data_IF_630657586584
#
_entry.id   IF_630657586584
#
_cell.length_a   1.000
_cell.length_b   1.000
_cell.length_c   1.000
_cell.angle_alpha   90.00
_cell.angle_beta   90.00
_cell.angle_gamma   90.00
#
_symmetry.space_group_name_H-M   'P 1'
#
loop_
_entity.id
_entity.type
_entity.pdbx_description
1 polymer ?
#
# COMPACT_ATOMS: atom_id res chain seq x y z
N UNK A 1 61.36 59.54 14.11
CA UNK A 1 60.55 59.77 13.09
C UNK A 1 60.17 58.32 12.58
N UNK A 2 59.45 57.67 12.13
CA UNK A 2 59.13 55.97 12.44
C UNK A 2 57.53 55.74 11.80
N UNK A 3 57.66 55.71 10.62
CA UNK A 3 57.00 55.25 9.61
C UNK A 3 56.32 53.50 10.24
N UNK A 4 55.15 53.40 10.45
CA UNK A 4 54.34 52.07 10.92
C UNK A 4 53.90 51.69 9.33
N UNK A 5 54.36 50.73 8.87
CA UNK A 5 53.29 50.15 8.03
C UNK A 5 52.25 49.12 8.00
N UNK A 6 51.24 49.64 7.90
CA UNK A 6 50.28 48.26 8.53
C UNK A 6 50.26 47.35 7.47
N UNK A 7 50.34 46.41 7.73
CA UNK A 7 50.05 45.14 6.79
C UNK A 7 48.32 44.79 6.53
N UNK A 8 47.81 44.79 5.50
CA UNK A 8 46.32 44.47 5.24
C UNK A 8 46.55 42.91 4.69
N UNK A 9 45.89 42.48 6.08
CA UNK A 9 46.05 40.68 5.23
C UNK A 9 44.67 40.85 4.54
N UNK A 10 44.42 40.58 3.25
CA UNK A 10 43.82 40.19 2.20
C UNK A 10 43.04 38.63 2.87
N UNK A 11 41.76 38.75 3.38
CA UNK A 11 40.89 37.47 3.42
C UNK A 11 40.82 36.86 2.12
N UNK A 12 41.32 36.03 1.32
CA UNK A 12 41.33 35.04 0.51
C UNK A 12 39.70 34.46 0.71
N UNK A 13 38.67 34.67 0.39
CA UNK A 13 37.19 34.15 0.36
C UNK A 13 37.83 32.54 -0.22
N UNK A 14 37.19 31.74 0.49
CA UNK A 14 36.88 30.30 0.16
C UNK A 14 36.00 29.99 -1.34
N UNK A 15 36.36 29.37 -1.99
CA UNK A 15 34.86 28.89 -3.11
C UNK A 15 34.06 28.72 -1.90
N UNK A 16 32.78 29.07 -2.00
CA UNK A 16 31.81 28.01 -1.37
C UNK A 16 31.22 26.97 -2.02
N UNK A 17 31.38 25.74 -1.57
CA UNK A 17 31.39 24.48 -1.88
C UNK A 17 30.08 24.22 -1.64
N UNK A 18 29.54 23.06 -2.97
CA UNK A 18 27.96 22.71 -3.32
C UNK A 18 27.70 22.49 -2.29
N UNK A 19 28.37 22.22 -1.24
CA UNK A 19 27.56 21.89 0.50
C UNK A 19 27.30 23.62 0.89
N UNK A 20 27.36 24.64 0.61
CA UNK A 20 27.37 26.26 0.89
C UNK A 20 25.73 26.59 0.06
N UNK A 21 25.08 25.56 -0.64
CA UNK A 21 24.38 25.84 -1.63
C UNK A 21 22.94 25.22 -1.05
N UNK A 22 22.97 24.47 -0.30
CA UNK A 22 22.24 23.40 0.41
C UNK A 22 21.65 25.05 2.18
N UNK A 23 22.24 25.80 1.93
CA UNK A 23 21.24 26.27 3.14
C UNK A 23 20.64 28.33 1.89
N UNK A 24 21.01 27.70 0.34
CA UNK A 24 19.43 29.28 -0.12
C UNK A 24 17.96 28.63 0.81
N UNK A 25 17.40 29.85 1.47
CA UNK A 25 16.02 29.87 1.57
C UNK A 25 15.21 29.28 0.73
N UNK A 26 14.23 28.25 0.58
CA UNK A 26 13.83 27.13 0.01
C UNK A 26 14.36 26.08 -0.93
N UNK A 27 15.79 25.97 -1.18
CA UNK A 27 16.32 24.82 -1.49
C UNK A 27 16.37 23.47 -0.62
N UNK A 28 16.10 23.91 0.52
CA UNK A 28 15.59 23.00 1.74
C UNK A 28 14.58 22.56 1.79
N UNK A 29 13.31 23.16 1.18
CA UNK A 29 12.14 22.61 1.60
C UNK A 29 11.56 21.61 0.45
N UNK A 30 12.73 21.13 -0.43
CA UNK A 30 12.34 20.13 -1.83
C UNK A 30 12.44 18.97 -0.94
N UNK A 31 11.69 17.30 -1.01
CA UNK A 31 11.62 16.21 -0.70
C UNK A 31 12.40 15.70 -1.84
N UNK A 32 13.55 15.21 -1.92
CA UNK A 32 14.21 13.93 -2.64
C UNK A 32 13.80 12.70 -2.93
N UNK A 33 13.03 11.79 -3.88
CA UNK A 33 12.54 10.67 -3.67
C UNK A 33 14.04 9.59 -4.63
N UNK A 34 13.90 8.83 -3.92
CA UNK A 34 14.21 7.53 -4.36
C UNK A 34 13.05 6.65 -5.00
N UNK A 35 13.36 6.05 -6.25
CA UNK A 35 11.97 5.14 -6.75
C UNK A 35 12.91 3.99 -7.00
N UNK A 36 11.97 2.68 -6.15
CA UNK A 36 12.57 1.55 -5.65
C UNK A 36 11.68 0.30 -6.75
N UNK A 37 12.06 0.05 -7.94
CA UNK A 37 10.95 -1.20 -8.24
C UNK A 37 10.04 -0.09 -9.88
N UNK A 38 10.42 -0.14 -10.74
CA UNK A 38 9.98 0.97 -11.64
C UNK A 38 9.04 0.34 -12.61
N UNK A 39 8.30 -0.82 -12.49
CA UNK A 39 7.26 -1.85 -13.05
C UNK A 39 5.75 -0.97 -13.33
N UNK A 40 5.16 -1.67 -13.47
CA UNK A 40 3.60 -0.87 -13.96
C UNK A 40 3.23 -0.15 -12.83
N UNK A 41 3.23 -0.66 -11.64
CA UNK A 41 2.10 0.44 -10.53
C UNK A 41 3.78 1.41 -10.01
N UNK A 42 4.68 1.19 -10.09
CA UNK A 42 5.75 2.02 -9.57
C UNK A 42 5.48 3.42 -11.22
N UNK A 43 5.18 3.01 -12.45
CA UNK A 43 4.55 3.42 -13.16
C UNK A 43 3.52 4.72 -12.81
N UNK A 44 2.40 3.97 -12.51
CA UNK A 44 1.75 5.08 -11.83
C UNK A 44 2.03 5.75 -9.98
N UNK A 45 2.71 5.74 -9.20
CA UNK A 45 3.35 6.13 -8.27
C UNK A 45 4.26 6.98 -8.60
N UNK A 46 4.90 7.04 -9.82
CA UNK A 46 5.64 8.57 -10.36
C UNK A 46 4.99 9.16 -11.55
N UNK A 47 3.96 8.76 -11.89
CA UNK A 47 3.11 9.88 -12.45
C UNK A 47 2.47 10.75 -11.18
N UNK A 48 1.68 9.87 -10.05
CA UNK A 48 1.15 10.56 -9.20
C UNK A 48 1.79 11.50 -8.66
N UNK A 49 3.46 11.23 -7.87
CA UNK A 49 4.26 11.83 -7.78
C UNK A 49 4.47 13.25 -8.33
N UNK A 50 4.47 12.75 -9.91
CA UNK A 50 4.84 13.96 -10.64
C UNK A 50 3.79 15.48 -10.43
N UNK A 51 2.05 14.88 -10.76
CA UNK A 51 1.22 16.04 -10.05
C UNK A 51 1.46 16.82 -8.87
N UNK A 52 2.02 16.22 -7.62
CA UNK A 52 2.40 16.57 -6.76
C UNK A 52 3.90 17.17 -6.77
N UNK A 53 4.22 17.10 -7.43
CA UNK A 53 5.91 18.65 -7.71
C UNK A 53 5.76 19.99 -7.23
N UNK A 54 5.36 20.25 -7.86
CA UNK A 54 4.47 21.87 -7.50
C UNK A 54 3.76 22.03 -6.14
N UNK A 55 2.95 21.23 -5.68
CA UNK A 55 1.95 21.64 -4.45
C UNK A 55 2.94 21.35 -3.15
N UNK A 56 3.47 20.25 -3.19
CA UNK A 56 4.35 18.95 -2.10
C UNK A 56 5.57 19.76 -2.50
N UNK A 57 6.41 19.93 -3.56
CA UNK A 57 7.19 20.71 -3.67
C UNK A 57 8.30 18.53 -3.52
N UNK A 58 7.88 17.77 -4.09
CA UNK A 58 8.49 16.76 -3.91
C UNK A 58 8.89 16.03 -5.65
N UNK A 59 9.99 15.32 -5.69
CA UNK A 59 11.02 14.96 -7.12
C UNK A 59 11.33 14.29 -6.92
N UNK A 60 10.87 13.10 -7.77
CA UNK A 60 11.71 11.90 -7.56
C UNK A 60 13.20 11.81 -8.78
N UNK A 61 14.11 12.22 -7.97
CA UNK A 61 15.81 12.18 -8.56
C UNK A 61 16.76 10.99 -8.77
N UNK A 62 15.81 10.06 -8.07
CA UNK A 62 16.72 8.75 -8.41
C UNK A 62 15.26 7.73 -8.70
N UNK A 63 15.98 6.88 -9.78
CA UNK A 63 14.98 5.30 -10.49
C UNK A 63 15.95 4.27 -9.80
N UNK A 64 15.66 3.20 -9.37
CA UNK A 64 15.97 1.89 -9.58
C UNK A 64 15.20 0.84 -9.54
N UNK A 65 16.04 -0.04 -10.06
CA UNK A 65 15.18 -1.23 -11.23
C UNK A 65 16.43 -1.94 -11.22
N UNK A 66 15.85 -3.33 -10.97
CA UNK A 66 16.86 -4.37 -11.75
C UNK A 66 17.21 -4.67 -13.18
N UNK A 67 15.46 -4.79 -13.72
CA UNK A 67 15.51 -4.63 -15.04
C UNK A 67 15.74 -3.54 -15.80
N UNK A 68 16.74 -3.39 -16.60
CA UNK A 68 17.23 -2.65 -17.65
C UNK A 68 16.26 -2.03 -18.27
N UNK A 69 15.13 -2.24 -19.30
CA UNK A 69 14.29 -1.71 -19.36
C UNK A 69 13.41 -0.75 -18.77
N UNK A 70 12.79 -1.46 -17.57
CA UNK A 70 11.87 -0.92 -16.38
C UNK A 70 12.70 0.47 -15.87
N UNK A 71 13.95 0.40 -16.01
CA UNK A 71 14.88 1.43 -15.07
C UNK A 71 15.02 2.83 -16.16
N UNK A 72 15.25 2.35 -18.19
CA UNK A 72 15.59 3.19 -18.92
C UNK A 72 13.97 3.91 -19.08
N UNK A 73 13.41 3.27 -19.40
CA UNK A 73 11.52 3.55 -19.44
C UNK A 73 11.09 4.33 -18.02
N UNK A 74 11.58 4.48 -16.56
CA UNK A 74 11.11 4.74 -15.69
C UNK A 74 12.34 6.28 -15.97
N UNK A 75 13.27 6.63 -16.27
CA UNK A 75 14.26 7.28 -16.36
C UNK A 75 13.76 8.71 -17.93
N UNK A 76 13.17 7.58 -18.84
CA UNK A 76 12.50 8.89 -19.63
C UNK A 76 11.08 9.39 -19.04
N UNK A 77 10.66 8.59 -18.60
CA UNK A 77 9.30 8.89 -17.87
C UNK A 77 9.22 10.53 -16.94
N UNK A 78 10.08 10.06 -16.14
CA UNK A 78 10.49 11.20 -14.97
C UNK A 78 11.60 12.16 -15.43
N UNK A 79 12.20 12.41 -16.59
CA UNK A 79 12.48 13.40 -17.69
C UNK A 79 11.86 14.41 -18.27
N UNK A 80 10.58 13.82 -18.79
CA UNK A 80 9.01 14.18 -19.02
C UNK A 80 8.42 14.82 -18.01
N UNK A 81 8.26 14.00 -16.71
CA UNK A 81 7.84 14.76 -15.55
C UNK A 81 8.49 16.63 -15.06
N UNK A 82 9.63 15.68 -14.84
CA UNK A 82 10.23 16.95 -13.92
C UNK A 82 11.52 17.75 -14.91
N UNK A 83 11.47 17.98 -16.16
CA UNK A 83 12.54 18.58 -16.98
C UNK A 83 14.15 18.23 -17.18
N UNK A 84 13.73 17.02 -16.38
CA UNK A 84 15.44 16.43 -16.30
C UNK A 84 15.55 15.22 -15.72
N UNK A 85 16.37 14.49 -16.50
CA UNK A 85 16.87 13.16 -16.21
C UNK A 85 16.75 12.73 -14.58
N UNK A 86 16.38 12.02 -14.06
CA UNK A 86 16.92 11.46 -12.82
C UNK A 86 18.30 10.68 -13.05
N UNK A 87 18.87 10.06 -11.63
CA UNK A 87 20.08 9.27 -11.68
C UNK A 87 19.38 7.90 -11.79
N UNK A 88 20.49 6.90 -11.93
CA UNK A 88 19.90 5.56 -12.36
C UNK A 88 20.56 5.08 -11.80
N UNK A 89 20.25 3.86 -11.38
CA UNK A 89 20.78 2.79 -10.30
C UNK A 89 20.23 1.46 -10.31
N UNK A 90 20.80 0.31 -10.66
CA UNK A 90 20.63 -1.27 -11.11
C UNK A 90 20.28 -2.12 -9.43
N UNK A 91 21.08 -1.39 -8.05
CA UNK A 91 20.60 -1.92 -7.22
C UNK A 91 20.19 -0.91 -6.39
N UNK A 92 19.46 -1.34 -5.19
CA UNK A 92 19.04 -0.70 -4.09
C UNK A 92 20.02 -0.12 -3.68
N UNK A 93 21.40 -0.88 -2.76
CA UNK A 93 21.96 -0.58 -1.95
C UNK A 93 23.15 0.98 -2.23
N UNK A 94 23.13 1.44 -3.65
CA UNK A 94 23.23 2.39 -3.85
C UNK A 94 22.65 3.26 -3.96
N UNK A 95 20.89 3.37 -3.97
CA UNK A 95 20.04 4.24 -4.00
C UNK A 95 20.09 4.62 -2.69
N UNK A 96 20.10 3.79 -1.49
CA UNK A 96 19.97 3.98 -0.05
C UNK A 96 21.08 4.58 0.44
N UNK A 97 22.35 4.35 -0.38
CA UNK A 97 23.73 5.39 0.39
C UNK A 97 23.70 6.71 0.03
N UNK A 98 22.82 7.23 -0.90
CA UNK A 98 22.67 8.65 -0.94
C UNK A 98 22.36 9.28 -0.06
N UNK A 99 23.08 10.64 0.28
CA UNK A 99 22.37 11.01 1.50
C UNK A 99 21.55 12.07 1.18
N UNK A 100 21.55 12.40 0.17
CA UNK A 100 20.87 13.93 -0.71
C UNK A 100 19.39 12.95 -0.92
N UNK A 101 19.11 12.14 -0.67
CA UNK A 101 17.89 11.24 -0.97
C UNK A 101 16.82 11.34 0.31
N UNK A 102 15.93 11.80 0.87
CA UNK A 102 15.38 11.86 1.77
C UNK A 102 14.02 10.58 2.18
N UNK A 103 13.38 10.46 1.04
CA UNK A 103 12.56 9.14 1.50
C UNK A 103 12.71 8.24 -0.45
N UNK A 104 12.25 7.25 0.04
CA UNK A 104 11.88 6.15 -1.12
C UNK A 104 10.46 5.30 -1.40
N UNK A 105 9.86 5.34 -2.73
CA UNK A 105 9.19 4.71 -3.03
C UNK A 105 9.34 3.15 -3.10
N UNK A 106 8.86 2.63 -2.68
CA UNK A 106 9.18 1.01 -2.48
C UNK A 106 7.54 -0.18 -3.62
N UNK A 107 8.11 -0.38 -4.70
CA UNK A 107 6.83 -0.56 -5.40
C UNK A 107 7.26 -1.82 -6.35
N UNK A 108 8.27 -2.50 -5.53
CA UNK A 108 8.87 -3.85 -5.99
C UNK A 108 7.65 -4.95 -6.10
N UNK A 109 8.12 -6.29 -5.96
CA UNK A 109 7.22 -7.12 -6.15
C UNK A 109 6.97 -7.81 -4.23
N UNK A 110 5.74 -7.82 -3.95
CA UNK A 110 5.29 -8.60 -2.71
C UNK A 110 6.37 -8.99 -1.78
N UNK A 111 7.02 -9.67 -2.28
CA UNK A 111 8.13 -10.78 -1.08
C UNK A 111 9.33 -10.26 -0.87
N UNK A 112 9.51 -8.98 -1.52
CA UNK A 112 10.62 -8.05 -1.45
C UNK A 112 10.15 -6.59 -0.20
N UNK A 113 8.85 -6.39 -0.50
CA UNK A 113 8.36 -5.70 0.28
C UNK A 113 9.37 -5.04 1.53
N UNK A 114 8.85 -6.06 2.88
CA UNK A 114 9.73 -6.09 4.30
C UNK A 114 10.99 -5.71 4.31
N UNK A 115 11.47 -6.46 3.55
CA UNK A 115 13.23 -6.36 3.42
C UNK A 115 13.69 -5.17 2.78
N UNK A 116 12.85 -4.88 2.00
CA UNK A 116 13.35 -3.33 1.26
C UNK A 116 13.74 -2.21 2.48
N UNK A 117 11.88 -2.24 2.54
CA UNK A 117 11.71 -1.43 3.64
C UNK A 117 12.67 -1.18 4.88
N UNK A 118 13.01 -2.27 5.79
CA UNK A 118 13.75 -2.37 6.35
C UNK A 118 15.08 -1.90 5.91
N UNK A 119 15.35 -1.96 5.38
CA UNK A 119 17.05 -1.67 4.48
C UNK A 119 17.17 -0.36 4.49
N UNK A 120 15.71 0.50 4.20
CA UNK A 120 15.46 1.89 3.57
C UNK A 120 15.59 2.44 5.24
N UNK A 121 14.67 2.20 6.07
CA UNK A 121 14.63 2.90 7.14
C UNK A 121 16.23 2.62 8.29
N UNK A 122 17.30 1.26 8.22
CA UNK A 122 18.06 1.40 8.58
C UNK A 122 19.20 2.38 7.42
N UNK A 123 18.72 2.58 6.27
CA UNK A 123 19.92 4.06 5.82
C UNK A 123 19.13 5.07 6.25
N UNK A 124 18.17 5.19 6.89
CA UNK A 124 17.52 6.90 7.36
C UNK A 124 17.08 7.76 6.49
N UNK A 125 16.06 6.51 5.81
CA UNK A 125 15.07 6.49 4.59
C UNK A 125 13.72 6.63 5.38
N UNK A 126 12.82 7.80 5.10
CA UNK A 126 11.39 7.82 4.95
C UNK A 126 10.67 6.51 3.62
N UNK A 127 9.64 6.28 3.54
CA UNK A 127 9.80 5.21 3.28
C UNK A 127 7.79 5.19 2.44
N UNK A 128 8.16 5.47 1.68
CA UNK A 128 6.05 4.59 1.09
C UNK A 128 6.30 3.26 0.84
N UNK A 129 5.68 2.50 0.97
CA UNK A 129 5.94 1.04 0.58
C UNK A 129 4.33 0.67 -0.03
N UNK A 130 4.44 -0.05 -0.88
CA UNK A 130 3.05 -1.06 -1.69
C UNK A 130 2.87 -2.11 -1.12
N UNK A 131 1.42 -2.25 -0.97
CA UNK A 131 0.76 -3.00 0.18
C UNK A 131 0.95 -4.36 -0.88
N UNK A 132 0.69 -5.29 0.02
CA UNK A 132 0.87 -5.68 0.81
C UNK A 132 1.98 -5.50 1.50
N UNK A 133 2.41 -5.24 2.77
CA UNK A 133 3.59 -4.54 3.38
C UNK A 133 4.51 -5.62 3.51
N UNK A 134 4.26 -7.25 3.19
CA UNK A 134 4.58 -8.42 3.20
C UNK A 134 3.90 -10.12 3.06
N UNK A 135 5.08 -10.68 3.15
CA UNK A 135 4.08 -12.01 3.20
C UNK A 135 4.78 -12.89 3.40
N UNK A 136 5.80 -12.79 4.00
CA UNK A 136 6.72 -13.57 5.67
C UNK A 136 6.42 -12.86 6.85
N UNK A 137 6.00 -13.53 7.37
CA UNK A 137 5.64 -12.84 8.58
C UNK A 137 6.87 -12.53 9.80
N UNK A 138 8.25 -13.28 9.36
CA UNK A 138 9.12 -13.17 10.36
C UNK A 138 10.05 -11.65 9.83
N UNK A 139 9.87 -11.29 8.11
CA UNK A 139 10.11 -10.12 7.40
C UNK A 139 9.07 -9.19 7.82
N UNK A 140 8.39 -9.39 8.09
CA UNK A 140 7.14 -8.37 8.20
C UNK A 140 7.17 -7.58 9.88
N UNK A 141 7.65 -8.26 10.89
CA UNK A 141 7.51 -8.29 11.97
C UNK A 141 9.01 -7.26 11.84
N UNK A 142 10.04 -7.77 11.64
CA UNK A 142 11.39 -7.21 11.44
C UNK A 142 11.49 -5.93 10.83
N UNK A 143 10.62 -5.76 9.61
CA UNK A 143 10.47 -4.23 8.82
C UNK A 143 9.93 -3.55 9.68
N UNK A 144 8.64 -3.99 10.46
CA UNK A 144 7.73 -3.26 11.42
C UNK A 144 8.58 -2.52 12.96
N UNK A 145 9.52 -3.70 13.63
CA UNK A 145 10.46 -3.03 14.34
C UNK A 145 11.31 -2.18 14.36
N UNK A 146 12.13 -2.61 13.25
CA UNK A 146 12.95 -1.51 13.10
C UNK A 146 12.25 -0.40 12.46
N UNK A 147 11.52 -0.08 11.95
CA UNK A 147 10.48 1.16 12.26
C UNK A 147 9.87 1.61 13.25
N UNK A 148 9.10 1.05 14.45
CA UNK A 148 9.20 1.61 15.40
C UNK A 148 10.39 2.18 16.48
N UNK A 149 11.49 1.67 16.07
CA UNK A 149 12.68 2.17 16.56
C UNK A 149 13.55 2.91 15.97
N UNK A 150 12.63 3.79 14.65
CA UNK A 150 13.34 4.88 14.39
C UNK A 150 12.18 5.86 14.73
N UNK A 151 12.78 7.46 14.06
CA UNK A 151 11.69 8.30 13.67
C UNK A 151 11.17 8.98 12.27
N UNK A 152 11.67 7.59 11.03
CA UNK A 152 11.08 7.40 10.42
C UNK A 152 9.95 7.60 9.81
N UNK A 153 9.53 8.27 8.73
CA UNK A 153 7.79 8.33 8.48
C UNK A 153 7.48 6.90 7.49
N UNK A 154 6.83 6.31 7.47
CA UNK A 154 6.45 5.38 7.01
C UNK A 154 5.08 5.01 6.54
N UNK A 155 4.60 5.64 5.25
CA UNK A 155 3.18 5.02 5.35
C UNK A 155 3.32 3.67 4.13
N UNK A 156 2.11 2.90 4.41
CA UNK A 156 1.93 1.54 3.69
C UNK A 156 0.66 1.83 3.07
N UNK A 157 0.69 1.55 1.20
CA UNK A 157 0.07 1.86 -0.01
C UNK A 157 -1.33 1.64 0.08
N UNK A 158 -1.89 1.34 1.32
CA UNK A 158 -3.32 1.10 1.23
C UNK A 158 -4.12 2.38 1.54
N UNK A 159 -4.37 2.73 -0.05
CA UNK A 159 -5.10 4.17 -0.30
C UNK A 159 -6.42 4.80 0.04
N UNK A 160 -6.95 3.22 0.64
CA UNK A 160 -8.86 3.54 0.98
C UNK A 160 -8.75 4.63 2.16
N UNK A 161 -7.76 4.58 3.43
CA UNK A 161 -7.60 5.19 4.28
C UNK A 161 -7.45 6.93 4.39
N UNK A 162 -6.73 7.34 3.14
CA UNK A 162 -6.87 8.76 2.50
C UNK A 162 -8.22 9.12 2.05
N UNK A 163 -8.70 8.38 1.50
CA UNK A 163 -10.31 8.37 0.39
C UNK A 163 -11.14 9.55 1.45
N UNK A 164 -11.61 10.33 1.05
CA UNK A 164 -13.31 11.11 1.51
C UNK A 164 -13.78 10.58 2.69
N UNK A 165 -14.69 9.91 1.05
CA UNK A 165 -15.68 8.35 1.50
C UNK A 165 -15.60 7.38 2.95
N UNK A 166 -14.47 6.66 2.37
CA UNK A 166 -14.54 5.69 3.92
C UNK A 166 -13.82 6.77 4.90
N UNK A 167 -13.08 7.35 4.85
CA UNK A 167 -12.94 8.43 5.99
C UNK A 167 -14.11 8.53 6.85
N UNK A 168 -15.37 9.49 6.09
CA UNK A 168 -16.56 9.90 6.63
C UNK A 168 -17.67 8.44 7.22
N UNK A 169 -17.27 7.18 6.04
CA UNK A 169 -17.69 6.13 6.69
C UNK A 169 -17.23 5.67 8.04
N UNK A 170 -16.18 5.74 8.19
CA UNK A 170 -14.95 5.36 9.80
C UNK A 170 -15.65 6.33 10.39
N UNK A 171 -15.62 7.57 10.04
CA UNK A 171 -16.49 8.61 11.29
C UNK A 171 -17.71 7.91 11.55
N UNK A 172 -18.58 7.87 10.95
CA UNK A 172 -20.16 7.52 11.10
C UNK A 172 -20.05 5.97 11.90
N UNK A 173 -19.10 5.40 11.48
CA UNK A 173 -19.30 4.27 12.09
C UNK A 173 -18.87 4.19 13.70
N UNK A 174 -17.93 5.21 14.14
CA UNK A 174 -17.38 5.25 15.37
C UNK A 174 -18.18 5.92 16.23
N UNK A 175 -19.82 7.00 15.52
CA UNK A 175 -20.63 7.06 16.42
C UNK A 175 -21.07 6.21 17.15
N UNK A 176 -21.73 4.59 16.96
CA UNK A 176 -22.20 3.78 17.62
C UNK A 176 -23.44 3.42 16.58
N UNK A 177 -23.65 4.14 15.53
CA UNK A 177 -24.68 4.09 14.95
C UNK A 177 -25.45 2.85 14.32
N UNK A 178 -24.22 1.58 13.67
CA UNK A 178 -24.49 0.44 13.60
C UNK A 178 -24.68 -0.67 14.93
N UNK A 179 -24.42 0.37 16.28
CA UNK A 179 -24.29 -1.13 17.22
C UNK A 179 -23.52 -2.06 17.16
N UNK A 180 -23.77 -3.11 17.67
CA UNK A 180 -22.54 -4.28 18.00
C UNK A 180 -22.75 -4.83 16.57
N UNK A 181 -21.51 -4.61 15.65
CA UNK A 181 -21.59 -5.61 14.32
C UNK A 181 -20.97 -6.98 14.54
N UNK A 182 -21.84 -7.90 14.26
CA UNK A 182 -21.76 -9.30 14.40
C UNK A 182 -20.86 -10.05 13.05
N UNK A 183 -21.27 -9.54 11.85
CA UNK A 183 -20.46 -10.19 10.76
C UNK A 183 -20.18 -9.02 9.85
N UNK A 184 -19.24 -8.68 9.32
CA UNK A 184 -18.55 -8.41 7.67
C UNK A 184 -18.55 -8.72 6.97
N UNK A 185 -19.22 -8.71 5.55
CA UNK A 185 -19.14 -9.58 4.51
C UNK A 185 -18.80 -8.70 3.16
N UNK A 186 -17.71 -9.51 2.15
CA UNK A 186 -17.09 -8.92 1.57
C UNK A 186 -17.14 -9.30 0.26
N UNK A 187 -17.75 -8.91 -0.65
CA UNK A 187 -17.55 -9.35 -2.29
C UNK A 187 -17.18 -8.89 -2.95
N UNK A 188 -15.75 -9.60 -3.51
CA UNK A 188 -15.12 -8.64 -5.01
C UNK A 188 -14.83 -9.52 -5.92
N UNK A 189 -15.43 -9.67 -6.97
CA UNK A 189 -15.65 -10.40 -7.99
C UNK A 189 -14.77 -9.86 -9.55
N UNK A 190 -13.95 -10.81 -10.09
CA UNK A 190 -13.75 -10.22 -11.58
C UNK A 190 -13.66 -11.02 -12.76
N UNK A 191 -14.05 -11.00 -13.68
CA UNK A 191 -14.01 -11.66 -14.74
C UNK A 191 -12.61 -11.55 -15.42
N UNK A 192 -11.90 -12.49 -15.73
CA UNK A 192 -10.88 -13.08 -16.41
C UNK A 192 -9.66 -13.38 -15.72
N UNK A 193 -8.72 -13.81 -17.00
CA UNK A 193 -7.01 -14.39 -15.82
C UNK A 193 -6.34 -13.55 -15.61
N UNK A 194 -6.47 -12.40 -14.60
CA UNK A 194 -5.74 -11.58 -13.87
C UNK A 194 -4.38 -11.97 -13.86
N UNK A 195 -3.46 -10.87 -14.11
CA UNK A 195 -2.35 -11.23 -13.83
C UNK A 195 -1.68 -12.57 -14.54
N UNK A 196 -2.32 -13.04 -15.45
CA UNK A 196 -1.53 -13.69 -17.07
C UNK A 196 -1.58 -13.10 -18.33
N UNK A 197 -0.34 -13.47 -19.09
CA UNK A 197 -0.30 -12.44 -20.20
C UNK A 197 0.68 -11.59 -20.45
N UNK A 198 1.37 -11.22 -19.55
CA UNK A 198 2.04 -10.06 -19.27
C UNK A 198 3.07 -10.10 -20.89
N UNK A 199 2.92 -8.96 -21.48
CA UNK A 199 3.74 -8.23 -22.63
C UNK A 199 5.30 -8.43 -22.33
N UNK A 200 5.61 -7.83 -21.23
CA UNK A 200 6.87 -7.92 -20.75
C UNK A 200 7.34 -9.47 -20.63
N UNK A 201 7.12 -10.84 -20.38
CA UNK A 201 7.61 -11.85 -20.41
C UNK A 201 8.06 -12.15 -21.88
N UNK A 202 7.70 -11.83 -23.01
CA UNK A 202 8.72 -11.90 -23.96
C UNK A 202 9.88 -10.97 -24.33
N UNK A 203 10.07 -9.95 -23.56
CA UNK A 203 11.01 -8.61 -23.69
C UNK A 203 12.00 -9.01 -22.84
N UNK A 204 11.68 -9.66 -21.74
CA UNK A 204 12.79 -10.23 -20.36
C UNK A 204 13.65 -10.79 -20.85
N UNK A 205 14.96 -10.94 -20.31
CA UNK A 205 15.97 -11.39 -20.48
C UNK A 205 16.99 -12.10 -19.24
N UNK A 206 17.39 -13.06 -18.88
CA UNK A 206 18.55 -12.75 -17.47
C UNK A 206 19.50 -12.11 -17.58
N UNK A 207 19.97 -12.22 -19.12
CA UNK A 207 20.86 -10.95 -19.04
C UNK A 207 20.44 -9.39 -18.58
N UNK A 208 19.43 -8.74 -18.33
CA UNK A 208 19.00 -7.70 -18.59
C UNK A 208 18.76 -7.35 -17.23
N UNK A 209 18.76 -8.46 -16.49
CA UNK A 209 18.38 -8.25 -15.48
C UNK A 209 19.39 -8.87 -14.04
N UNK A 210 19.39 -8.76 -12.61
CA UNK A 210 20.14 -9.32 -12.09
C UNK A 210 19.06 -10.53 -11.01
N UNK A 211 18.93 -11.51 -11.47
CA UNK A 211 17.70 -12.50 -11.22
C UNK A 211 18.23 -12.79 -10.04
N UNK A 212 19.60 -12.85 -9.39
CA UNK A 212 19.29 -13.39 -7.90
C UNK A 212 19.50 -12.51 -7.14
N UNK A 213 19.10 -11.39 -7.61
CA UNK A 213 18.77 -9.80 -6.46
C UNK A 213 17.50 -10.03 -6.63
N UNK A 214 16.98 -9.69 -7.35
CA UNK A 214 14.92 -10.29 -7.73
C UNK A 214 14.66 -11.42 -6.55
N UNK A 215 15.18 -12.43 -6.45
CA UNK A 215 15.18 -13.52 -5.66
C UNK A 215 14.82 -13.08 -4.45
N UNK A 216 16.04 -12.43 -3.73
CA UNK A 216 15.98 -11.91 -2.46
C UNK A 216 16.54 -12.75 -1.53
N UNK A 217 15.57 -12.79 -0.94
CA UNK A 217 15.29 -13.73 0.55
C UNK A 217 15.14 -15.59 0.12
N UNK A 218 14.76 -15.25 -1.23
CA UNK A 218 14.01 -16.81 -1.62
C UNK A 218 15.26 -17.50 -2.14
N UNK A 219 14.94 -19.04 -2.08
CA UNK A 219 15.72 -19.80 -2.73
C UNK A 219 16.34 -20.04 -4.33
N UNK A 220 17.59 -19.99 -4.98
CA UNK A 220 18.69 -19.89 -5.57
C UNK A 220 17.57 -21.04 -6.93
N UNK A 221 16.84 -20.10 -7.96
CA UNK A 221 16.50 -21.49 -8.75
C UNK A 221 16.68 -20.68 -10.39
N UNK A 222 16.61 -21.59 -11.63
CA UNK A 222 16.51 -20.95 -12.72
C UNK A 222 16.18 -19.67 -13.38
N UNK A 223 16.46 -18.73 -14.20
CA UNK A 223 15.49 -17.75 -14.64
C UNK A 223 14.19 -18.19 -15.30
N UNK A 224 13.22 -17.56 -14.82
CA UNK A 224 12.03 -18.03 -15.42
C UNK A 224 11.05 -16.08 -15.89
N UNK A 225 11.24 -15.47 -17.15
CA UNK A 225 10.23 -14.58 -16.81
C UNK A 225 9.11 -14.75 -16.92
N UNK A 226 8.40 -15.89 -17.31
CA UNK A 226 6.92 -15.94 -16.38
C UNK A 226 6.84 -15.14 -14.77
N UNK A 227 7.68 -16.38 -14.40
CA UNK A 227 7.77 -15.76 -12.91
C UNK A 227 8.55 -14.65 -12.71
N UNK A 228 9.21 -13.95 -13.47
CA UNK A 228 9.79 -12.31 -12.71
C UNK A 228 8.80 -11.42 -13.44
N UNK A 229 7.73 -11.70 -14.12
CA UNK A 229 6.76 -11.00 -14.84
C UNK A 229 5.29 -11.22 -14.14
N UNK A 230 4.96 -12.37 -13.94
CA UNK A 230 3.60 -13.04 -13.33
C UNK A 230 3.81 -13.54 -11.93
N UNK A 231 4.54 -13.00 -10.97
CA UNK A 231 5.00 -13.81 -9.73
C UNK A 231 3.87 -13.71 -8.89
N UNK A 232 2.39 -12.92 -8.76
CA UNK A 232 1.39 -12.96 -8.31
C UNK A 232 0.89 -14.00 -8.66
N UNK A 233 1.05 -15.38 -9.46
CA UNK A 233 0.17 -16.15 -9.86
C UNK A 233 0.90 -17.17 -9.26
N UNK A 234 2.27 -17.01 -8.47
CA UNK A 234 3.04 -18.33 -7.67
C UNK A 234 3.23 -18.15 -5.86
N UNK A 235 2.92 -19.16 -5.75
CA UNK A 235 2.35 -19.12 -3.88
C UNK A 235 4.18 -18.90 -3.94
N UNK A 236 5.08 -18.74 -3.90
CA UNK A 236 6.16 -18.09 -3.33
C UNK A 236 6.87 -16.88 -3.15
N UNK A 237 6.25 -16.18 -4.25
CA UNK A 237 6.26 -14.79 -4.05
C UNK A 237 5.21 -13.75 -3.86
N UNK A 238 3.60 -14.10 -3.70
CA UNK A 238 2.31 -14.12 -3.66
C UNK A 238 1.42 -14.79 -3.28
N UNK A 239 0.61 -14.69 -2.08
CA UNK A 239 -0.79 -15.11 -1.93
C UNK A 239 -2.01 -15.00 -3.06
N UNK A 240 -1.37 -14.01 -4.47
CA UNK A 240 -2.92 -14.16 -4.80
C UNK A 240 -3.58 -13.22 -4.27
N UNK A 241 -4.95 -13.69 -4.27
CA UNK A 241 -5.96 -12.85 -3.82
C UNK A 241 -6.16 -12.16 -2.65
N UNK A 242 -5.64 -12.67 -1.97
CA UNK A 242 -5.34 -12.17 -0.31
C UNK A 242 -4.32 -11.28 -0.59
N UNK A 243 -3.08 -11.37 -1.19
CA UNK A 243 -2.36 -9.75 -0.94
C UNK A 243 -2.88 -9.05 -1.48
N UNK A 244 -3.75 -9.03 -2.72
CA UNK A 244 -4.04 -8.14 -3.73
C UNK A 244 -5.23 -7.26 -3.64
N UNK A 245 -6.12 -8.18 -2.64
CA UNK A 245 -7.35 -7.41 -3.28
C UNK A 245 -7.92 -7.78 -1.55
N UNK A 246 -7.54 -8.77 -0.44
CA UNK A 246 -8.34 -8.60 0.42
C UNK A 246 -7.32 -7.86 1.38
N UNK A 247 -6.12 -7.66 0.98
CA UNK A 247 -5.45 -6.77 1.93
C UNK A 247 -5.98 -4.92 1.80
N UNK A 248 -6.58 -4.57 0.98
CA UNK A 248 -7.57 -3.91 0.74
C UNK A 248 -8.52 -3.44 1.84
N UNK A 249 -9.31 -4.42 1.72
CA UNK A 249 -10.83 -4.55 2.49
C UNK A 249 -10.70 -4.54 4.05
N UNK A 250 -9.55 -5.72 4.41
CA UNK A 250 -9.38 -5.88 5.54
C UNK A 250 -8.77 -5.22 6.50
N UNK A 251 -8.04 -4.19 5.45
CA UNK A 251 -7.42 -2.66 6.17
C UNK A 251 -8.47 -1.88 6.58
N UNK A 252 -9.19 -1.62 5.91
CA UNK A 252 -10.67 -1.03 6.11
C UNK A 252 -11.34 -1.29 7.25
N UNK A 253 -11.72 -2.98 7.15
CA UNK A 253 -12.24 -3.54 8.29
C UNK A 253 -11.25 -3.55 9.72
N UNK A 254 -10.17 -3.36 9.69
CA UNK A 254 -9.33 -3.43 11.06
C UNK A 254 -9.49 -1.97 11.61
N UNK A 255 -9.82 -0.64 10.90
CA UNK A 255 -9.67 0.42 10.92
C UNK A 255 -11.43 0.76 11.45
N UNK A 256 -12.64 0.16 11.21
CA UNK A 256 -14.11 0.83 10.95
C UNK A 256 -14.47 -0.08 12.39
N UNK A 257 -13.89 -1.24 12.72
CA UNK A 257 -14.28 -1.87 14.01
C UNK A 257 -12.86 -1.72 15.14
N UNK A 258 -11.94 -1.06 14.74
CA UNK A 258 -10.96 -0.73 15.65
C UNK A 258 -10.54 -1.89 16.15
N UNK A 259 -9.92 -3.21 15.60
CA UNK A 259 -9.73 -4.61 15.84
C UNK A 259 -9.39 -4.90 14.61
N UNK A 260 -7.76 -4.94 15.31
CA UNK A 260 -6.50 -5.07 14.01
C UNK A 260 -5.59 -6.75 13.94
N UNK A 261 -6.18 -7.50 14.80
CA UNK A 261 -5.94 -8.70 15.05
C UNK A 261 -6.80 -10.21 14.90
N UNK A 262 -6.82 -10.63 13.56
CA UNK A 262 -7.72 -11.80 13.86
C UNK A 262 -6.99 -12.96 15.35
N UNK A 263 -8.33 -13.61 15.91
CA UNK A 263 -8.54 -14.64 16.56
C UNK A 263 -8.12 -15.77 16.11
N UNK A 264 -8.38 -15.68 14.89
CA UNK A 264 -9.10 -17.24 13.55
C UNK A 264 -8.96 -17.37 12.78
N UNK A 265 -8.57 -17.69 11.59
CA UNK A 265 -9.07 -17.64 10.02
C UNK A 265 -9.36 -18.93 9.55
N UNK A 266 -10.56 -20.00 8.84
CA UNK A 266 -10.83 -20.76 7.97
C UNK A 266 -10.64 -20.67 6.43
N UNK A 267 -10.37 -20.80 5.42
CA UNK A 267 -10.14 -21.03 4.58
C UNK A 267 -10.37 -21.65 3.22
N UNK A 268 -10.96 -21.68 1.98
CA UNK A 268 -11.23 -22.47 1.06
C UNK A 268 -10.66 -22.04 -0.04
N UNK A 269 -10.43 -22.27 -1.38
CA UNK A 269 -11.18 -21.88 -2.98
C UNK A 269 -9.84 -23.11 -3.55
N UNK A 270 -9.74 -22.81 -4.99
CA UNK A 270 -8.50 -23.69 -5.76
C UNK A 270 -9.00 -22.80 -7.07
N UNK A 271 -8.28 -23.44 -8.05
CA UNK A 271 -8.12 -22.80 -9.59
C UNK A 271 -9.55 -24.04 -10.18
N UNK A 272 -10.64 -22.73 -10.56
CA UNK A 272 -11.81 -23.62 -11.28
C UNK A 272 -11.76 -22.67 -12.04
N UNK A 273 -11.44 -21.65 -12.55
CA UNK A 273 -11.91 -21.35 -13.65
C UNK A 273 -10.73 -20.98 -14.69
N UNK A 274 -9.57 -20.51 -14.50
CA UNK A 274 -8.26 -20.38 -15.23
C UNK A 274 -7.27 -21.37 -15.32
N UNK A 275 -7.68 -22.19 -15.72
CA UNK A 275 -6.23 -23.09 -15.90
C UNK A 275 -5.15 -22.94 -16.43
N UNK A 276 -4.25 -22.07 -16.05
CA UNK A 276 -3.20 -21.63 -17.29
C UNK A 276 -2.12 -21.31 -16.28
N UNK A 277 -1.62 -22.61 -15.87
CA UNK A 277 -0.64 -23.23 -14.77
C UNK A 277 -0.31 -21.95 -13.46
N UNK A 278 -1.47 -21.26 -13.36
CA UNK A 278 -1.10 -20.82 -11.82
C UNK A 278 -0.91 -21.63 -10.71
N UNK A 279 -0.35 -21.29 -9.52
CA UNK A 279 -0.24 -21.98 -8.08
C UNK A 279 -1.48 -21.44 -7.32
N UNK A 280 -1.60 -20.06 -7.27
CA UNK A 280 -2.25 -19.23 -6.45
C UNK A 280 -4.21 -19.61 -7.32
N UNK A 281 -4.87 -19.65 -5.71
CA UNK A 281 -6.47 -19.78 -6.47
C UNK A 281 -6.89 -18.54 -7.26
N UNK A 282 -8.29 -18.89 -8.34
CA UNK A 282 -8.74 -17.65 -8.83
C UNK A 282 -9.94 -17.96 -7.88
N UNK A 283 -10.77 -18.55 -7.58
CA UNK A 283 -11.83 -18.52 -6.69
C UNK A 283 -11.27 -18.57 -5.09
N UNK A 284 -11.33 -18.05 -4.27
CA UNK A 284 -10.90 -18.03 -2.99
C UNK A 284 -12.12 -17.24 -2.25
N UNK A 285 -12.31 -18.15 -0.44
CA UNK A 285 -13.19 -17.76 0.39
C UNK A 285 -11.99 -17.75 1.86
N UNK A 286 -13.02 -17.03 2.71
CA UNK A 286 -12.18 -17.14 3.97
C UNK A 286 -13.32 -16.24 4.66
N UNK A 287 -12.97 -17.11 6.20
CA UNK A 287 -13.93 -16.73 7.11
C UNK A 287 -13.01 -16.09 8.71
N UNK A 288 -13.17 -14.96 9.01
CA UNK A 288 -11.84 -14.46 9.64
C UNK A 288 -12.76 -14.17 11.37
N UNK A 289 -12.55 -15.06 12.71
CA UNK A 289 -13.18 -14.35 13.57
C UNK A 289 -12.04 -13.22 14.29
N UNK A 290 -12.71 -12.06 14.79
CA UNK A 290 -12.19 -11.11 15.19
C UNK A 290 -12.12 -11.42 16.84
N UNK A 291 -11.46 -10.60 18.08
CA UNK A 291 -11.38 -10.74 19.51
C UNK A 291 -12.74 -10.30 20.09
N UNK A 292 -13.07 -8.96 19.39
CA UNK A 292 -14.45 -8.05 19.09
C UNK A 292 -15.62 -8.84 19.31
N UNK A 293 -15.57 -10.06 18.25
CA UNK A 293 -17.26 -10.77 18.56
C UNK A 293 -17.55 -10.36 17.18
N UNK A 294 -17.01 -10.79 16.19
CA UNK A 294 -17.26 -10.51 14.98
C UNK A 294 -16.50 -11.38 14.11
N UNK A 295 -17.25 -11.52 12.92
CA UNK A 295 -16.65 -12.28 12.04
C UNK A 295 -16.72 -11.76 10.56
N UNK A 296 -15.78 -11.93 9.69
CA UNK A 296 -15.74 -11.30 8.87
C UNK A 296 -15.33 -12.56 7.80
N UNK A 297 -16.44 -12.50 6.99
CA UNK A 297 -16.40 -13.27 5.20
C UNK A 297 -15.65 -12.53 4.35
N UNK A 298 -15.22 -13.26 3.43
CA UNK A 298 -14.49 -12.29 2.38
C UNK A 298 -14.65 -13.81 0.90
N UNK A 299 -14.57 -13.23 0.22
CA UNK A 299 -15.16 -13.99 -0.89
C UNK A 299 -14.69 -13.37 -2.39
N UNK A 300 -14.27 -14.17 -3.26
CA UNK A 300 -13.61 -13.55 -4.70
C UNK A 300 -13.72 -14.59 -5.79
N UNK A 301 -14.22 -14.23 -6.66
CA UNK A 301 -13.82 -15.18 -7.81
C UNK A 301 -13.36 -14.67 -9.43
N UNK A 302 -12.63 -14.84 -9.78
CA UNK A 302 -12.46 -14.24 -11.22
C UNK A 302 -13.08 -15.11 -12.38
N UNK A 303 -14.36 -15.99 -11.96
CA UNK A 303 -14.97 -16.31 -13.13
C UNK A 303 -16.00 -15.61 -13.70
N UNK A 304 -16.16 -14.28 -12.74
CA UNK A 304 -17.98 -13.64 -13.19
C UNK A 304 -17.23 -12.33 -12.66
N UNK A 305 -18.33 -11.11 -12.96
CA UNK A 305 -18.24 -10.20 -12.49
C UNK A 305 -19.79 -9.88 -11.49
N UNK A 306 -19.93 -10.63 -11.28
CA UNK A 306 -21.16 -10.19 -10.51
C UNK A 306 -21.08 -9.04 -9.16
N UNK A 307 -21.62 -8.37 -9.07
CA UNK A 307 -21.47 -7.24 -8.23
C UNK A 307 -20.57 -7.60 -6.51
N UNK A 308 -19.62 -6.54 -6.56
CA UNK A 308 -18.86 -6.58 -5.92
C UNK A 308 -19.56 -5.43 -4.63
N UNK A 309 -19.55 -5.87 -3.67
CA UNK A 309 -19.98 -5.39 -1.67
C UNK A 309 -19.19 -5.55 -1.13
N UNK A 310 -19.29 -4.45 -0.02
CA UNK A 310 -18.76 -4.44 1.38
C UNK A 310 -19.77 -4.43 2.13
N UNK A 311 -20.19 -5.21 3.17
CA UNK A 311 -21.18 -4.70 4.61
C UNK A 311 -20.88 -5.18 5.32
N UNK A 312 -21.03 -3.78 6.78
CA UNK A 312 -20.85 -4.03 8.24
C UNK A 312 -22.64 -4.20 8.91
N UNK A 313 -22.61 -5.19 9.49
CA UNK A 313 -24.03 -5.92 9.87
C UNK A 313 -23.78 -5.76 11.62
N UNK A 314 -24.98 -4.61 11.41
CA UNK A 314 -25.00 -4.32 12.90
C UNK A 314 -26.20 -4.84 13.64
N UNK A 315 -26.54 -4.48 14.93
CA UNK A 315 -27.85 -4.67 15.55
C UNK A 315 -28.91 -4.14 15.22
N UNK A 316 -28.21 -2.32 14.96
CA UNK A 316 -29.16 -1.25 14.68
C UNK A 316 -29.28 -0.93 13.11
N UNK A 317 -27.98 -0.92 12.26
CA UNK A 317 -27.84 -0.54 11.31
C UNK A 317 -26.94 -1.74 10.38
N UNK A 318 -26.98 -1.59 8.71
CA UNK A 318 -26.16 -2.32 8.11
C UNK A 318 -25.30 -0.97 7.06
N UNK A 319 -24.20 -0.85 7.45
CA UNK A 319 -23.44 -0.01 6.53
C UNK A 319 -23.15 -1.02 5.49
N UNK A 320 -23.79 -0.44 3.90
CA UNK A 320 -22.94 -1.01 2.51
C UNK A 320 -22.22 -0.13 1.52
N UNK A 321 -21.48 -0.68 1.26
CA UNK A 321 -20.36 0.09 0.16
C UNK A 321 -21.25 -0.60 -1.25
N UNK A 322 -21.96 0.08 -1.67
CA UNK A 322 -22.56 0.02 -3.14
C UNK A 322 -22.33 0.28 -4.38
N UNK A 323 -21.00 1.18 -4.12
CA UNK A 323 -20.28 1.91 -5.60
C UNK A 323 -19.37 0.93 -5.69
N UNK A 324 -18.39 0.01 -5.43
CA UNK A 324 -17.45 -1.12 -5.46
C UNK A 324 -16.15 0.02 -5.08
N UNK A 325 -15.33 -0.80 -5.36
CA UNK A 325 -13.63 -0.06 -5.48
C UNK A 325 -13.58 1.08 -6.50
N UNK A 326 -14.00 1.47 -7.45
CA UNK A 326 -13.87 2.29 -8.24
C UNK A 326 -15.01 3.58 -7.82
N UNK A 327 -15.64 3.76 -6.87
CA UNK A 327 -16.96 5.03 -6.53
C UNK A 327 -17.79 4.61 -5.20
N UNK A 328 -16.28 4.46 -4.20
CA UNK A 328 -17.29 3.45 -2.90
C UNK A 328 -18.14 5.11 -1.99
N UNK A 329 -19.35 4.34 -2.34
CA UNK A 329 -20.63 5.18 -1.69
C UNK A 329 -21.50 4.30 -0.70
N UNK A 330 -21.65 5.01 0.45
CA UNK A 330 -22.09 4.19 1.60
C UNK A 330 -23.55 4.27 1.99
N UNK A 331 -24.48 3.15 1.42
CA UNK A 331 -25.44 3.15 2.41
C UNK A 331 -25.97 2.63 3.82
N UNK A 332 -26.38 3.58 4.41
CA UNK A 332 -26.94 3.48 6.13
C UNK A 332 -27.89 2.61 5.70
N UNK A 333 -28.48 1.57 5.87
CA UNK A 333 -29.92 0.93 6.22
C UNK A 333 -30.30 0.21 8.06
N UNK A 334 -31.04 1.14 8.58
CA UNK A 334 -31.80 0.70 9.78
C UNK A 334 -32.54 -0.44 10.02
N UNK A 335 -32.08 -1.69 10.72
CA UNK A 335 -32.49 -2.59 10.95
C UNK A 335 -34.28 -2.38 11.43
N UNK A 336 -34.92 -3.31 11.05
CA UNK A 336 -36.26 -3.61 11.79
C UNK A 336 -36.02 -4.53 12.95
N UNK A 337 -36.67 -4.41 14.26
CA UNK A 337 -36.61 -4.89 14.99
C UNK A 337 -38.19 -6.21 14.74
N UNK A 338 -38.03 -7.15 14.99
CA UNK A 338 -39.01 -8.29 14.66
C UNK A 338 -39.88 -9.03 15.92
N UNK A 339 -39.42 -8.32 16.90
CA UNK A 339 -40.01 -8.66 18.35
C UNK A 339 -40.15 -8.04 19.04
N UNK A 340 -41.19 -8.18 19.80
CA UNK A 340 -41.31 -6.70 21.20
C UNK A 340 -40.26 -6.99 22.38
N UNK A 341 -39.38 -8.19 22.11
CA UNK A 341 -38.44 -7.97 23.25
C UNK A 341 -37.45 -6.63 23.17
N UNK A 342 -37.29 -6.51 21.91
CA UNK A 342 -35.89 -5.50 21.37
C UNK A 342 -36.90 -4.11 21.80
N UNK A 343 -36.70 -3.50 22.93
CA UNK A 343 -36.97 -2.41 23.76
C UNK A 343 -36.40 -1.21 22.75
N UNK A 344 -35.26 -1.52 22.03
CA UNK A 344 -34.22 -0.87 21.72
C UNK A 344 -34.29 -0.23 20.19
N UNK A 345 -34.97 -0.82 19.37
CA UNK A 345 -35.04 -0.92 18.01
C UNK A 345 -36.48 -0.45 17.36
N UNK A 346 -36.47 1.21 17.04
CA UNK A 346 -37.90 1.76 16.13
C UNK A 346 -37.99 1.15 14.97
N UNK A 347 -39.06 0.30 15.00
CA UNK A 347 -39.85 -0.48 14.04
C UNK A 347 -40.26 0.37 13.05
N UNK A 348 -39.88 1.68 12.90
CA UNK A 348 -40.23 3.00 11.58
C UNK A 348 -39.39 3.52 11.23
N UNK A 349 -38.74 2.91 11.32
CA UNK A 349 -37.01 3.53 10.42
C UNK A 349 -36.52 3.33 9.19
N UNK A 350 -36.50 4.53 8.30
CA UNK A 350 -36.48 3.97 6.72
C UNK A 350 -34.98 4.06 6.18
N UNK A 351 -34.38 3.76 5.44
CA UNK A 351 -33.15 3.22 4.78
C UNK A 351 -32.88 5.10 4.32
N UNK A 352 -31.74 5.56 5.78
CA UNK A 352 -31.18 6.20 4.83
C UNK A 352 -29.83 6.34 3.86
N UNK A 353 -30.20 7.15 3.11
CA UNK A 353 -28.43 7.37 2.08
C UNK A 353 -27.62 8.42 3.32
N UNK A 354 -26.24 8.03 3.50
CA UNK A 354 -25.65 8.79 4.15
C UNK A 354 -24.85 9.34 2.85
N UNK A 355 -25.67 10.55 2.49
CA UNK A 355 -24.47 11.53 1.46
C UNK A 355 -23.76 12.11 2.36
N UNK A 356 -22.43 11.62 1.67
CA UNK A 356 -21.27 12.30 2.50
C UNK A 356 -20.73 13.47 2.34
N UNK A 357 -20.43 14.13 3.39
CA UNK A 357 -20.01 15.57 2.80
C UNK A 357 -19.22 15.42 1.81
N UNK A 358 -20.02 16.31 0.12
CA UNK A 358 -19.06 16.40 -1.01
C UNK A 358 -19.98 16.04 -2.02
N UNK A 359 -21.11 15.16 -1.60
CA UNK A 359 -21.70 15.03 -3.01
C UNK A 359 -22.26 16.12 -4.26
N UNK A 360 -22.45 17.02 -3.67
CA UNK A 360 -22.32 18.04 -4.27
C UNK A 360 -21.30 18.31 -5.84
N UNK A 361 -21.63 17.22 -6.81
CA UNK A 361 -21.38 17.69 -7.78
C UNK A 361 -19.73 17.36 -7.89
N UNK A 362 -19.23 16.47 -7.25
CA UNK A 362 -17.59 16.04 -7.55
C UNK A 362 -17.71 14.53 -8.37
N UNK A 363 -17.15 14.66 -9.49
CA UNK A 363 -17.18 12.82 -10.05
C UNK A 363 -16.15 12.35 -9.17
N UNK A 364 -16.72 11.10 -9.45
CA UNK A 364 -15.86 9.48 -8.82
C UNK A 364 -14.88 9.72 -9.08
N UNK A 365 -13.80 10.04 -7.57
CA UNK A 365 -12.36 9.74 -7.83
C UNK A 365 -12.01 8.70 -8.38
N UNK A 366 -11.03 8.78 -9.31
CA UNK A 366 -10.33 7.65 -9.90
C UNK A 366 -9.55 6.90 -9.19
N UNK A 367 -9.30 5.79 -9.63
CA UNK A 367 -7.83 5.19 -9.13
C UNK A 367 -6.27 6.08 -8.31
N UNK A 368 -6.55 6.99 -9.45
CA UNK A 368 -5.27 7.53 -9.50
C UNK A 368 -5.89 8.90 -8.57
N UNK A 369 -6.79 9.02 -8.34
CA UNK A 369 -7.08 10.67 -7.01
C UNK A 369 -6.94 10.25 -5.88
N UNK A 370 -6.96 8.49 -5.46
CA UNK A 370 -7.00 7.98 -3.93
C UNK A 370 -5.50 7.55 -3.68
N UNK A 371 -4.65 7.36 -4.86
CA UNK A 371 -3.62 8.01 -4.43
C UNK A 371 -2.62 8.98 -4.48
N UNK A 372 -3.43 9.56 -5.17
CA UNK A 372 -3.02 11.38 -4.88
C UNK A 372 -3.19 11.84 -3.41
N UNK A 373 -4.22 11.71 -2.70
CA UNK A 373 -4.53 11.72 -1.44
C UNK A 373 -3.72 11.24 -0.62
N UNK A 374 -3.65 9.93 -0.73
CA UNK A 374 -2.62 9.15 0.15
C UNK A 374 -1.05 9.29 -0.06
N UNK A 375 -0.74 10.01 -0.95
CA UNK A 375 0.94 10.26 -1.21
C UNK A 375 1.36 11.62 -0.98
N UNK A 376 -0.05 12.83 -0.91
CA UNK A 376 -0.01 13.91 -0.45
C UNK A 376 -0.03 13.61 1.08
N UNK A 377 -0.67 12.88 2.00
CA UNK A 377 -0.52 12.99 3.68
C UNK A 377 1.05 12.24 3.70
N UNK A 378 1.73 11.28 2.89
CA UNK A 378 2.94 11.06 3.24
C UNK A 378 3.92 11.95 3.27
N UNK A 379 3.79 12.87 2.05
CA UNK A 379 4.62 14.02 2.03
C UNK A 379 4.43 15.09 2.96
N UNK A 380 3.28 15.33 3.70
CA UNK A 380 3.00 16.17 4.59
C UNK A 380 3.42 15.81 5.99
N UNK A 381 3.31 14.38 6.20
CA UNK A 381 3.85 13.67 7.46
C UNK A 381 5.44 13.77 7.45
N UNK A 382 5.89 13.58 6.29
CA UNK A 382 7.49 13.76 5.89
C UNK A 382 7.94 15.11 6.29
N UNK A 383 7.12 16.31 6.40
CA UNK A 383 7.68 17.41 7.07
C UNK A 383 6.85 17.58 8.64
N UNK A 384 5.89 17.52 8.95
CA UNK A 384 5.66 17.31 10.32
C UNK A 384 6.14 16.49 10.98
N UNK A 385 6.80 14.99 10.79
CA UNK A 385 7.09 13.87 11.60
C UNK A 385 5.44 13.73 12.41
N UNK A 386 4.42 14.03 11.50
CA UNK A 386 3.34 13.34 12.47
C UNK A 386 3.12 11.96 11.85
N UNK A 387 2.10 10.67 12.12
CA UNK A 387 2.22 9.68 11.87
C UNK A 387 1.22 9.63 10.25
N UNK A 388 1.36 9.24 9.60
CA UNK A 388 0.62 8.83 8.33
C UNK A 388 -1.16 8.44 8.62
N UNK A 389 -1.49 8.25 7.65
CA UNK A 389 -2.90 7.48 7.66
C UNK A 389 -2.99 6.08 7.77
N UNK A 390 -2.08 5.59 6.93
CA UNK A 390 -1.58 3.84 7.03
C UNK A 390 0.16 4.00 7.83
N UNK A 391 -0.10 3.78 8.58
CA UNK A 391 1.06 3.08 9.81
C UNK A 391 1.89 2.28 9.57
N UNK A 392 2.91 1.57 9.73
CA UNK A 392 3.51 0.41 9.57
C UNK A 392 2.94 -0.89 10.60
N UNK A 393 1.94 -0.32 11.68
CA UNK A 393 1.20 -0.87 12.68
C UNK A 393 0.04 -1.52 11.72
N UNK A 394 -0.96 -0.15 10.81
CA UNK A 394 -1.68 -1.20 10.11
C UNK A 394 -1.33 -1.81 8.90
N UNK A 395 -0.01 -1.70 8.00
CA UNK A 395 0.50 -2.43 7.43
C UNK A 395 0.78 -4.01 7.56
N UNK A 396 1.46 -4.09 9.03
CA UNK A 396 1.73 -5.55 9.84
C UNK A 396 0.20 -5.65 10.17
N UNK A 397 -0.47 -5.55 10.82
CA UNK A 397 -1.85 -6.10 11.35
C UNK A 397 -2.91 -6.71 9.73
N UNK A 398 -2.41 -5.94 8.04
CA UNK A 398 -3.63 -6.07 7.10
C UNK A 398 -2.79 -7.28 6.74
N UNK A 399 -1.15 -7.71 6.75
CA UNK A 399 -0.53 -8.40 6.51
C UNK A 399 -0.62 -9.86 7.65
N UNK A 400 -0.62 -9.62 8.72
CA UNK A 400 -1.28 -10.75 9.46
C UNK A 400 -2.47 -11.67 9.00
N UNK A 401 -3.47 -10.90 8.83
CA UNK A 401 -4.94 -11.25 8.03
C UNK A 401 -4.51 -12.09 7.21
N UNK A 402 -4.09 -11.75 6.03
CA UNK A 402 -3.31 -11.89 4.96
C UNK A 402 -2.72 -13.20 4.97
N UNK A 403 -1.96 -13.53 6.03
CA UNK A 403 -1.09 -14.80 5.92
C UNK A 403 -1.76 -15.65 6.67
N UNK A 404 -2.51 -15.39 7.29
CA UNK A 404 -3.75 -16.18 8.15
C UNK A 404 -4.41 -17.06 7.28
N UNK A 405 -5.21 -16.32 6.12
CA UNK A 405 -6.00 -16.67 5.15
C UNK A 405 -5.30 -17.81 4.51
N UNK A 406 -4.49 -17.09 4.20
CA UNK A 406 -3.42 -18.15 3.18
C UNK A 406 -2.73 -19.29 3.78
N UNK A 407 -2.35 -19.18 5.31
CA UNK A 407 -1.87 -20.54 5.55
C UNK A 407 -3.22 -21.48 5.89
N UNK A 408 -4.43 -20.85 6.14
CA UNK A 408 -5.58 -21.87 6.29
C UNK A 408 -6.16 -22.72 5.13
N UNK A 409 -6.15 -21.70 4.11
CA UNK A 409 -5.79 -22.16 2.44
C UNK A 409 -4.81 -23.58 2.50
N UNK A 410 -3.69 -23.35 2.38
CA UNK A 410 -2.75 -24.12 2.00
C UNK A 410 -2.92 -25.20 2.89
N UNK A 411 -3.04 -25.45 4.12
CA UNK A 411 -2.70 -26.12 5.07
C UNK A 411 -4.25 -27.02 5.34
N UNK A 412 -5.41 -26.32 4.99
CA UNK A 412 -6.49 -27.00 5.02
C UNK A 412 -6.80 -27.05 6.72
N UNK A 413 -6.45 -26.23 7.29
CA UNK A 413 -6.27 -26.14 8.59
C UNK A 413 -6.75 -24.65 9.14
N UNK A 414 -8.08 -24.57 10.28
CA UNK A 414 -8.22 -23.26 11.04
C UNK A 414 -6.67 -22.77 11.62
N UNK A 415 -6.39 -21.86 11.38
CA UNK A 415 -5.47 -21.09 12.38
C UNK A 415 -5.63 -20.05 13.17
N UNK A 416 -4.71 -19.86 14.11
CA UNK A 416 -4.97 -18.87 14.75
C UNK A 416 -3.85 -17.63 15.12
N UNK A 417 -3.91 -16.85 15.88
CA UNK A 417 -3.02 -15.88 15.74
C UNK A 417 -2.60 -15.73 16.99
N UNK A 418 -1.47 -16.06 16.87
CA UNK A 418 -0.52 -16.27 18.59
C UNK A 418 0.46 -14.43 18.07
N UNK A 419 0.04 -13.81 19.42
CA UNK A 419 0.65 -12.59 19.94
C UNK A 419 2.38 -12.44 19.92
N UNK A 420 2.39 -13.60 20.71
CA UNK A 420 3.92 -14.10 21.35
C UNK A 420 4.85 -13.84 20.33
#
# INVERSE_FOLDING_TARGET
MGKSAALIAGSAALPSTALSYERILGANDRISLGHIGTGSRGEDLAWIAAQLKTSQKAEINVVCDLWKLNREKAASKNAEYYGRAPRTFQYLEDVLALKDVDGVIISTPEHAHSTILKMAVEAGKDAYVEKPMGNVLAEVKAARDTVLKSDRIVQVGTQHRSEPYPRAAHDLVQTGVLGDVSKVEIIWNYHGPRWRGREETKLIREQDTDWRKWLLTKPYRPFDPKLYCEFRLYKEFSSGIPDQWMSHAIDLVHWFMNDSFPRSAVSHGGIFAWHDGRENADTFETLIEYPKGFLVSYSTSFGNDSPSSTRYMGKKATLTNIGGEGSPRYQLVEEKGTHEDDADIDTKRASRFVLLPGETGLPPLGIDDRTLEHMTNWFECMRSRQQPHCTVQNGFAHSVANMMATEAYWSGKKQYWDAA
#
